data_IF_071897207366
#
_entry.id   IF_071897207366
#
_cell.length_a   1.000
_cell.length_b   1.000
_cell.length_c   1.000
_cell.angle_alpha   90.00
_cell.angle_beta   90.00
_cell.angle_gamma   90.00
#
_symmetry.space_group_name_H-M   'P 1'
#
loop_
_entity.id
_entity.type
_entity.pdbx_description
1 polymer ?
#
# COMPACT_ATOMS: atom_id res chain seq x y z
N UNK A 1 -4.98 -0.90 38.08
CA UNK A 1 -3.19 -0.24 38.46
C UNK A 1 -2.70 -1.32 37.26
N UNK A 2 -2.10 -0.38 36.68
CA UNK A 2 -1.25 -0.93 35.22
C UNK A 2 -0.28 -1.89 35.67
N UNK A 3 0.00 -3.42 35.54
CA UNK A 3 1.28 -3.93 35.74
C UNK A 3 1.60 -3.41 34.71
N UNK A 4 3.68 -3.20 35.72
CA UNK A 4 4.56 -3.04 35.08
C UNK A 4 4.78 -3.40 33.96
N UNK A 5 4.67 -4.59 34.15
CA UNK A 5 5.55 -6.01 33.31
C UNK A 5 4.91 -6.48 32.48
N UNK A 6 3.46 -6.06 32.13
CA UNK A 6 2.58 -6.25 31.18
C UNK A 6 2.44 -4.92 30.42
N UNK A 7 3.25 -3.68 30.86
CA UNK A 7 3.89 -2.19 29.82
C UNK A 7 4.91 -2.46 29.05
N UNK A 8 5.96 -2.91 29.93
CA UNK A 8 7.14 -3.71 29.29
C UNK A 8 6.95 -4.57 28.29
N UNK A 9 6.51 -5.22 28.18
CA UNK A 9 5.98 -6.72 27.24
C UNK A 9 5.74 -5.72 25.93
N UNK A 10 4.81 -4.74 26.30
CA UNK A 10 4.11 -4.25 24.87
C UNK A 10 5.22 -3.16 24.54
N UNK A 11 6.17 -2.65 25.47
CA UNK A 11 6.94 -1.55 24.76
C UNK A 11 7.84 -2.25 24.11
N UNK A 12 8.82 -3.39 24.45
CA UNK A 12 9.06 -4.41 23.85
C UNK A 12 8.80 -5.01 22.32
N UNK A 13 7.39 -4.96 22.51
CA UNK A 13 7.03 -5.68 21.60
C UNK A 13 6.64 -4.65 20.62
N UNK A 14 6.55 -3.41 20.59
CA UNK A 14 6.22 -2.38 19.40
C UNK A 14 7.44 -1.83 19.17
N UNK A 15 8.85 -2.27 19.82
CA UNK A 15 10.38 -2.16 19.61
C UNK A 15 10.74 -2.99 18.65
N UNK A 16 10.32 -4.26 18.97
CA UNK A 16 10.89 -5.13 17.76
C UNK A 16 9.97 -5.29 16.45
N UNK A 17 8.79 -4.47 16.50
CA UNK A 17 8.09 -4.78 15.50
C UNK A 17 8.06 -3.30 14.57
N UNK A 18 8.88 -2.29 14.97
CA UNK A 18 8.67 -1.09 14.45
C UNK A 18 9.48 -0.52 13.08
N UNK A 19 10.46 -1.89 12.79
CA UNK A 19 11.23 -1.21 11.40
C UNK A 19 9.96 -2.21 10.45
N UNK A 20 9.86 -3.32 10.56
CA UNK A 20 8.08 -4.39 9.83
C UNK A 20 7.29 -3.19 9.73
N UNK A 21 7.05 -2.40 10.84
CA UNK A 21 5.64 -1.44 10.69
C UNK A 21 6.59 -0.52 9.98
N UNK A 22 7.19 0.14 9.69
CA UNK A 22 7.69 1.25 9.31
C UNK A 22 7.54 1.04 7.59
N UNK A 23 7.93 -0.04 7.12
CA UNK A 23 8.38 -0.91 6.09
C UNK A 23 6.96 -1.47 5.17
N UNK A 24 6.18 -1.62 5.73
CA UNK A 24 4.99 -2.33 5.76
C UNK A 24 4.01 -0.37 5.01
N UNK A 25 3.46 0.83 6.09
CA UNK A 25 3.45 1.83 5.73
C UNK A 25 4.38 2.02 4.64
N UNK A 26 5.32 2.74 4.35
CA UNK A 26 6.28 3.21 3.29
C UNK A 26 5.70 2.13 1.90
N UNK A 27 5.11 1.18 2.07
CA UNK A 27 5.69 0.36 0.58
C UNK A 27 3.93 0.45 0.06
N UNK A 28 2.69 0.87 1.46
CA UNK A 28 1.41 0.91 0.85
C UNK A 28 1.37 2.67 0.56
N UNK A 29 1.99 3.31 0.95
CA UNK A 29 2.22 4.65 1.14
C UNK A 29 2.83 4.60 -1.44
N UNK A 30 4.24 3.93 -0.74
CA UNK A 30 4.68 4.06 -2.15
C UNK A 30 4.04 4.06 -3.43
N UNK A 31 3.48 2.90 -3.32
CA UNK A 31 2.71 1.62 -4.08
C UNK A 31 1.00 2.40 -4.67
N UNK A 32 0.91 3.49 -3.41
CA UNK A 32 -0.41 4.45 -4.00
C UNK A 32 0.33 5.68 -4.62
N UNK A 33 1.47 5.92 -4.60
CA UNK A 33 1.79 7.48 -5.21
C UNK A 33 2.16 6.65 -6.82
N UNK A 34 2.82 5.38 -6.97
CA UNK A 34 2.87 5.01 -7.84
C UNK A 34 1.79 4.49 -9.36
N UNK A 35 0.42 4.69 -8.61
CA UNK A 35 -0.63 4.15 -9.54
C UNK A 35 -1.31 5.31 -10.25
N UNK A 36 -0.30 6.79 -10.43
CA UNK A 36 -0.59 7.50 -11.51
C UNK A 36 0.49 7.44 -12.26
N UNK A 37 1.51 6.91 -12.05
CA UNK A 37 2.68 6.40 -13.18
C UNK A 37 2.39 5.46 -13.87
N UNK A 38 1.40 4.79 -13.54
CA UNK A 38 0.91 3.49 -13.84
C UNK A 38 0.00 4.12 -14.71
N UNK A 39 -0.85 3.91 -14.00
CA UNK A 39 -1.91 4.81 -15.25
C UNK A 39 -1.50 5.76 -16.66
N UNK A 40 -0.42 6.75 -15.92
CA UNK A 40 -0.18 7.35 -17.39
C UNK A 40 1.20 6.51 -17.98
N UNK A 41 1.59 5.40 -17.79
CA UNK A 41 2.16 4.44 -18.70
C UNK A 41 1.29 3.96 -19.93
N UNK A 42 0.52 3.89 -19.44
CA UNK A 42 -1.26 2.74 -19.75
C UNK A 42 -1.76 3.99 -21.09
N UNK A 43 -1.62 5.13 -20.34
CA UNK A 43 -2.83 6.06 -21.27
C UNK A 43 -1.30 6.07 -22.65
N UNK A 44 -0.47 6.07 -21.81
CA UNK A 44 0.77 6.39 -23.20
C UNK A 44 0.76 5.80 -24.07
N UNK A 45 0.27 4.21 -23.78
CA UNK A 45 0.46 2.80 -24.52
C UNK A 45 -0.88 2.77 -25.53
N UNK A 46 -2.33 3.44 -25.21
CA UNK A 46 -3.53 3.54 -25.51
C UNK A 46 -3.22 4.53 -26.91
N UNK A 47 -4.51 4.09 -27.63
CA UNK A 47 -4.33 4.67 -28.80
C UNK A 47 -5.95 5.03 -28.87
N UNK A 48 -6.11 6.12 -29.41
CA UNK A 48 -7.57 7.06 -29.34
C UNK A 48 -7.62 8.43 -28.86
N UNK A 49 -8.74 8.88 -29.03
CA UNK A 49 -8.90 10.10 -27.78
C UNK A 49 -8.91 10.11 -27.09
N UNK A 50 -8.68 11.26 -26.28
CA UNK A 50 -7.83 11.37 -24.66
C UNK A 50 -8.53 10.61 -23.70
N UNK A 51 -10.19 10.53 -24.09
CA UNK A 51 -11.33 9.77 -23.44
C UNK A 51 -11.22 8.26 -23.55
N UNK A 52 -10.60 7.62 -25.01
CA UNK A 52 -10.69 5.91 -25.17
C UNK A 52 -9.16 5.87 -24.64
N UNK A 53 -8.44 6.92 -24.66
CA UNK A 53 -6.79 6.67 -23.73
C UNK A 53 -6.80 6.13 -22.30
N UNK A 54 -7.90 6.87 -22.21
CA UNK A 54 -8.17 7.16 -19.82
C UNK A 54 -8.73 6.16 -20.04
N UNK A 55 -9.98 5.49 -20.31
CA UNK A 55 -10.58 4.47 -20.42
C UNK A 55 -10.12 2.83 -20.46
N UNK A 56 -9.09 3.11 -21.42
CA UNK A 56 -7.87 2.30 -21.58
C UNK A 56 -7.00 1.80 -21.25
N UNK A 57 -6.48 2.96 -20.23
CA UNK A 57 -5.07 3.20 -19.43
C UNK A 57 -6.13 2.40 -17.89
N UNK A 58 -7.45 2.78 -17.55
CA UNK A 58 -8.29 2.61 -16.39
C UNK A 58 -8.51 0.81 -15.70
N UNK A 59 -8.82 0.24 -17.69
CA UNK A 59 -9.22 -1.29 -18.15
C UNK A 59 -7.88 -1.85 -17.81
N UNK A 60 -6.88 -1.37 -18.23
CA UNK A 60 -5.73 -2.31 -18.31
C UNK A 60 -5.35 -3.29 -17.19
N UNK A 61 -4.48 -4.78 -17.55
CA UNK A 61 -4.50 -4.88 -16.59
C UNK A 61 -3.04 -5.34 -15.69
N UNK A 62 -2.29 -4.41 -16.03
CA UNK A 62 -1.17 -3.66 -15.21
C UNK A 62 -1.68 -2.46 -14.19
N UNK A 63 -2.63 -2.03 -14.31
CA UNK A 63 -3.38 -1.33 -13.65
C UNK A 63 -4.15 -1.81 -12.39
N UNK A 64 -4.67 -2.92 -12.95
CA UNK A 64 -5.72 -3.84 -11.94
C UNK A 64 -4.54 -4.57 -11.36
N UNK A 65 -3.75 -5.16 -11.93
CA UNK A 65 -2.59 -5.35 -10.98
C UNK A 65 -2.01 -4.64 -9.62
N UNK A 66 -1.69 -3.48 -10.39
CA UNK A 66 -1.23 -2.24 -9.47
C UNK A 66 -2.44 -2.08 -8.02
N UNK A 67 -3.54 -2.30 -8.11
CA UNK A 67 -4.75 -1.93 -7.51
C UNK A 67 -4.82 -3.04 -6.28
N UNK A 68 -4.52 -4.22 -7.13
CA UNK A 68 -3.71 -5.34 -6.40
C UNK A 68 -3.00 -4.97 -5.28
N UNK A 69 -1.67 -4.63 -5.62
CA UNK A 69 -0.14 -4.78 -4.93
C UNK A 69 -0.74 -3.43 -3.77
N UNK A 70 -1.21 -2.71 -4.17
CA UNK A 70 -1.86 -1.26 -3.14
C UNK A 70 -2.72 -2.23 -2.19
N UNK A 71 -3.93 -2.90 -2.60
CA UNK A 71 -4.67 -3.46 -1.62
C UNK A 71 -4.14 -4.43 -0.57
N UNK A 72 -3.36 -5.56 -1.12
CA UNK A 72 -2.37 -6.38 -0.28
C UNK A 72 -1.47 -5.63 0.92
N UNK A 73 -0.65 -4.70 0.18
CA UNK A 73 0.23 -3.75 1.20
C UNK A 73 -0.71 -3.03 1.95
N UNK A 74 -1.93 -2.53 1.63
CA UNK A 74 -2.70 -1.69 2.81
C UNK A 74 -3.17 -2.91 3.88
N UNK A 75 -4.02 -4.19 3.57
CA UNK A 75 -4.42 -5.29 4.37
C UNK A 75 -2.93 -5.55 5.31
N UNK A 76 -2.35 -6.11 4.47
CA UNK A 76 -0.57 -6.03 5.55
C UNK A 76 -0.38 -4.92 6.94
N UNK A 77 -0.53 -3.82 5.90
CA UNK A 77 -0.03 -2.81 7.11
C UNK A 77 -0.78 -2.34 8.48
N UNK A 78 -2.42 -2.68 8.28
CA UNK A 78 -3.74 -2.52 8.99
C UNK A 78 -3.60 -3.91 9.81
N UNK A 79 -3.04 -5.27 9.77
CA UNK A 79 -2.72 -6.23 10.45
C UNK A 79 -1.87 -5.88 11.14
N UNK A 80 -0.99 -5.56 11.14
CA UNK A 80 0.60 -4.80 11.73
C UNK A 80 -0.16 -3.92 13.16
N UNK A 81 -0.78 -2.89 12.42
CA UNK A 81 -1.07 -2.21 13.05
C UNK A 81 -2.57 -2.66 14.58
N UNK A 82 -3.07 -3.34 13.97
CA UNK A 82 -4.03 -4.01 14.62
C UNK A 82 -3.69 -4.58 16.20
N UNK A 83 -1.70 -5.10 15.40
CA UNK A 83 -1.49 -5.81 16.37
C UNK A 83 -0.64 -4.92 17.25
N UNK A 84 -0.56 -4.07 17.19
CA UNK A 84 0.53 -3.08 17.97
C UNK A 84 -0.72 -2.48 18.68
#
# INVERSE_FOLDING_TARGET
MINYNDAEAALNYLVGTDEEFGRAKTMSDALYEQRKTIQATQFLKAVGSAAERTQKALASNEYKEHLGFIRDAQIDFEILRAKR
#
